data_IF_814248782061
#
_entry.id   IF_814248782061
#
_cell.length_a   1.000
_cell.length_b   1.000
_cell.length_c   1.000
_cell.angle_alpha   90.00
_cell.angle_beta   90.00
_cell.angle_gamma   90.00
#
_symmetry.space_group_name_H-M   'P 1'
#
loop_
_entity.id
_entity.type
_entity.pdbx_description
1 polymer ?
#
# COMPACT_ATOMS: atom_id res chain seq x y z
N UNK A 1 7.15 -14.34 -20.04
CA UNK A 1 5.90 -14.82 -20.83
C UNK A 1 4.29 -14.40 -20.40
N UNK A 2 4.20 -14.64 -19.36
CA UNK A 2 3.02 -14.50 -18.41
C UNK A 2 2.80 -13.45 -18.20
N UNK A 3 4.11 -13.12 -16.96
CA UNK A 3 4.14 -11.67 -16.28
C UNK A 3 4.38 -10.39 -16.83
N UNK A 4 4.70 -10.63 -18.57
CA UNK A 4 4.93 -9.71 -19.58
C UNK A 4 3.70 -9.32 -20.36
N UNK A 5 2.35 -10.13 -20.25
CA UNK A 5 1.33 -9.86 -21.18
C UNK A 5 0.23 -8.81 -19.69
N UNK A 6 0.35 -9.80 -18.87
CA UNK A 6 -0.50 -9.07 -17.15
C UNK A 6 0.49 -7.12 -17.15
N UNK A 7 1.50 -7.12 -17.67
CA UNK A 7 1.86 -5.79 -17.45
C UNK A 7 1.54 -4.83 -19.04
N UNK A 8 1.28 -5.34 -19.93
CA UNK A 8 0.81 -5.21 -21.07
C UNK A 8 -0.33 -4.56 -21.39
N UNK A 9 -1.25 -5.63 -20.59
CA UNK A 9 -2.95 -5.08 -20.33
C UNK A 9 -3.31 -4.11 -19.45
N UNK A 10 -2.08 -3.88 -18.18
CA UNK A 10 -2.28 -3.03 -17.42
C UNK A 10 -1.61 -1.50 -17.82
N UNK A 11 -0.74 -1.49 -18.91
CA UNK A 11 -0.73 -0.83 -19.41
C UNK A 11 -1.55 -0.03 -20.69
N UNK A 12 -2.25 -0.52 -21.20
CA UNK A 12 -2.95 -0.28 -22.15
C UNK A 12 -4.64 0.03 -21.66
N UNK A 13 -4.89 -0.12 -21.00
CA UNK A 13 -5.85 0.02 -19.92
C UNK A 13 -5.01 1.89 -19.31
N UNK A 14 -4.34 1.86 -19.15
CA UNK A 14 -4.03 3.51 -19.33
C UNK A 14 -3.71 4.83 -20.41
N UNK A 15 -3.40 3.89 -21.06
CA UNK A 15 -3.01 4.48 -22.26
C UNK A 15 -4.22 4.71 -23.43
N UNK A 16 -5.55 4.87 -22.74
CA UNK A 16 -6.74 5.15 -23.01
C UNK A 16 -7.29 4.20 -24.86
N UNK A 17 -6.54 3.21 -25.03
CA UNK A 17 -6.71 2.47 -26.27
C UNK A 17 -7.97 1.70 -26.30
N UNK A 18 -8.32 1.93 -26.96
CA UNK A 18 -10.91 1.38 -26.75
C UNK A 18 -9.85 0.09 -27.46
N UNK A 19 -9.98 -0.98 -26.42
CA UNK A 19 -9.95 -2.16 -26.77
C UNK A 19 -11.52 -2.91 -27.64
N UNK A 20 -12.05 -3.05 -28.91
CA UNK A 20 -13.06 -3.22 -29.22
C UNK A 20 -14.54 -4.52 -28.71
N UNK A 21 -14.98 -3.84 -28.38
CA UNK A 21 -15.89 -4.29 -28.11
C UNK A 21 -16.49 -5.88 -28.02
N UNK A 22 -15.99 -6.67 -26.93
CA UNK A 22 -16.65 -7.79 -26.47
C UNK A 22 -17.56 -7.89 -25.82
N UNK A 23 -18.73 -6.95 -25.90
CA UNK A 23 -19.82 -6.28 -24.86
C UNK A 23 -20.48 -7.64 -23.95
N UNK A 24 -19.67 -7.83 -22.57
CA UNK A 24 -20.77 -7.66 -21.52
C UNK A 24 -20.52 -6.45 -20.83
N UNK A 25 -21.37 -5.42 -20.65
CA UNK A 25 -21.61 -4.70 -19.95
C UNK A 25 -21.77 -4.98 -18.35
N UNK A 26 -21.05 -5.35 -17.84
CA UNK A 26 -20.80 -5.82 -16.25
C UNK A 26 -22.15 -4.66 -15.64
N UNK A 27 -22.95 -5.57 -15.75
CA UNK A 27 -24.65 -4.81 -15.08
C UNK A 27 -24.47 -4.40 -13.55
N UNK A 28 -23.76 -5.28 -12.94
CA UNK A 28 -23.96 -5.82 -11.38
C UNK A 28 -21.92 -5.07 -10.88
N UNK A 29 -22.65 -4.01 -10.13
CA UNK A 29 -21.31 -3.92 -9.27
C UNK A 29 -20.95 -5.49 -9.08
N UNK A 30 -19.71 -5.26 -9.01
CA UNK A 30 -18.71 -6.33 -8.28
C UNK A 30 -19.41 -6.70 -7.10
N UNK A 31 -20.11 -7.68 -6.87
CA UNK A 31 -20.60 -8.39 -5.42
C UNK A 31 -19.46 -7.81 -4.11
N UNK A 32 -19.46 -6.93 -2.92
CA UNK A 32 -18.99 -7.10 -2.11
C UNK A 32 -18.37 -8.82 -2.33
N UNK A 33 -16.88 -9.11 -1.55
CA UNK A 33 -16.21 -9.68 -1.20
C UNK A 33 -16.66 -10.52 -0.43
N UNK A 34 -17.78 -10.19 0.45
CA UNK A 34 -18.40 -10.70 2.15
C UNK A 34 -19.93 -10.13 2.05
N UNK A 35 -20.49 -10.54 0.60
CA UNK A 35 -21.79 -10.73 0.62
C UNK A 35 -22.86 -11.34 1.48
N UNK A 36 -22.35 -12.74 1.65
CA UNK A 36 -22.98 -14.43 1.77
C UNK A 36 -23.09 -14.33 3.25
N UNK A 37 -22.31 -13.18 4.05
CA UNK A 37 -22.61 -13.51 5.21
C UNK A 37 -23.28 -12.36 6.29
N UNK A 38 -23.98 -12.61 7.30
CA UNK A 38 -25.03 -11.82 7.62
C UNK A 38 -23.93 -10.53 8.31
N UNK A 39 -24.41 -9.61 8.91
CA UNK A 39 -23.58 -7.97 9.39
C UNK A 39 -23.41 -8.92 11.02
N UNK A 40 -24.28 -9.55 11.32
CA UNK A 40 -23.86 -10.18 12.75
C UNK A 40 -22.85 -11.08 12.51
N UNK A 41 -22.27 -11.39 11.34
CA UNK A 41 -21.53 -13.14 11.41
C UNK A 41 -20.12 -12.27 10.66
N UNK A 42 -19.55 -11.29 10.39
CA UNK A 42 -18.62 -10.38 9.70
C UNK A 42 -17.39 -10.80 10.79
N UNK A 43 -17.01 -10.57 10.58
CA UNK A 43 -15.27 -11.02 11.55
C UNK A 43 -15.34 -9.64 11.90
N UNK A 44 -14.50 -9.24 13.44
CA UNK A 44 -14.37 -8.40 13.52
C UNK A 44 -13.59 -7.31 12.67
N UNK A 45 -14.17 -5.67 12.35
CA UNK A 45 -13.65 -5.24 11.69
C UNK A 45 -12.17 -4.87 12.15
N UNK A 46 -11.16 -5.09 10.73
CA UNK A 46 -9.85 -5.22 10.79
C UNK A 46 -9.08 -3.44 10.88
N UNK A 47 -8.56 -3.24 11.73
CA UNK A 47 -8.17 -1.96 11.79
C UNK A 47 -7.20 -1.23 10.69
N UNK A 48 -7.57 -0.33 9.76
CA UNK A 48 -7.46 0.43 8.74
C UNK A 48 -5.39 1.17 9.10
N UNK A 49 -4.34 0.82 8.41
CA UNK A 49 -3.04 1.10 8.99
C UNK A 49 -2.42 1.44 7.92
N UNK A 50 -1.57 2.46 8.23
CA UNK A 50 -0.45 2.87 7.54
C UNK A 50 0.90 2.42 7.72
N UNK A 51 1.31 1.60 7.05
CA UNK A 51 2.74 1.31 7.48
C UNK A 51 3.72 2.62 6.88
N UNK A 52 4.80 3.10 7.62
CA UNK A 52 5.84 3.56 7.45
C UNK A 52 7.32 2.73 7.62
N UNK A 53 7.94 2.68 6.16
CA UNK A 53 9.21 2.03 6.39
C UNK A 53 10.24 2.84 5.26
N UNK A 54 11.42 2.50 5.18
CA UNK A 54 12.50 3.37 4.42
C UNK A 54 12.00 2.54 3.13
N UNK A 55 12.44 3.50 1.59
CA UNK A 55 12.10 2.90 0.49
C UNK A 55 13.49 3.14 -0.15
N UNK A 56 13.69 4.54 -0.20
CA UNK A 56 15.02 5.47 -1.25
C UNK A 56 16.29 4.41 -0.38
N UNK A 57 17.03 4.71 -0.94
CA UNK A 57 18.60 4.38 -0.56
C UNK A 57 18.67 3.17 -0.78
N UNK A 58 19.55 1.77 -0.15
CA UNK A 58 19.09 0.74 -0.71
C UNK A 58 17.52 0.43 -1.00
N UNK A 59 17.33 0.51 -2.23
CA UNK A 59 15.66 0.02 -2.52
C UNK A 59 15.37 -1.62 -2.44
N UNK A 60 16.73 -2.95 -2.94
CA UNK A 60 16.43 -3.73 -3.01
C UNK A 60 16.19 -4.17 -1.58
N UNK A 61 16.67 -3.60 -0.46
CA UNK A 61 16.71 -4.60 1.24
C UNK A 61 15.59 -3.67 1.51
N UNK A 62 15.15 -2.23 1.39
CA UNK A 62 13.97 -1.58 1.90
C UNK A 62 12.81 -1.91 1.06
N UNK A 63 12.55 -2.75 -0.01
CA UNK A 63 11.51 -3.55 -0.76
C UNK A 63 11.40 -4.79 -0.05
N UNK A 64 12.66 -5.38 0.25
CA UNK A 64 12.63 -6.71 1.18
C UNK A 64 11.57 -6.46 2.40
N UNK A 65 12.35 -5.69 3.07
CA UNK A 65 11.89 -4.51 4.54
C UNK A 65 10.47 -4.14 4.88
N UNK A 66 10.21 -3.92 3.81
CA UNK A 66 8.73 -3.32 3.50
C UNK A 66 7.84 -4.46 3.06
N UNK A 67 7.63 -5.32 2.58
CA UNK A 67 7.07 -6.21 2.50
C UNK A 67 6.94 -7.48 3.85
N UNK A 68 7.77 -7.21 4.62
CA UNK A 68 7.89 -7.92 6.00
C UNK A 68 7.14 -7.45 6.87
N UNK A 69 7.35 -5.68 6.89
CA UNK A 69 6.64 -4.95 7.83
C UNK A 69 5.18 -5.46 6.94
N UNK A 70 4.92 -5.39 5.86
CA UNK A 70 3.22 -5.69 5.55
C UNK A 70 2.81 -6.86 6.05
N UNK A 71 3.71 -7.63 5.85
CA UNK A 71 3.47 -9.16 6.23
C UNK A 71 3.08 -9.10 7.74
N UNK A 72 3.93 -8.86 8.93
CA UNK A 72 3.79 -8.64 9.98
C UNK A 72 2.46 -8.25 10.55
N UNK A 73 2.15 -6.49 10.12
CA UNK A 73 0.45 -6.08 10.18
C UNK A 73 -0.37 -7.13 9.68
N UNK A 74 -0.60 -7.50 8.48
CA UNK A 74 -1.30 -8.96 8.27
C UNK A 74 -1.71 -9.54 9.10
N UNK A 75 -0.72 -10.21 9.80
CA UNK A 75 -0.51 -11.08 10.42
C UNK A 75 -1.07 -10.62 12.29
N UNK A 76 -0.99 -9.50 12.42
CA UNK A 76 -1.61 -8.85 13.61
C UNK A 76 -3.09 -8.69 13.75
N UNK A 77 -4.03 -9.11 11.89
CA UNK A 77 -5.51 -8.85 12.20
C UNK A 77 -5.90 -7.64 11.47
N UNK A 78 -4.75 -6.79 11.04
CA UNK A 78 -4.68 -5.60 10.54
C UNK A 78 -5.12 -5.62 8.94
N UNK A 79 -5.43 -4.48 8.31
CA UNK A 79 -5.70 -4.26 7.13
C UNK A 79 -4.75 -3.08 6.49
N UNK A 80 -3.66 -3.49 6.30
CA UNK A 80 -2.18 -2.36 5.93
C UNK A 80 -2.43 -2.06 4.95
N UNK A 81 -2.05 -0.78 4.32
CA UNK A 81 -1.25 0.00 3.26
C UNK A 81 -0.19 0.27 3.31
N UNK A 82 1.07 0.42 2.35
CA UNK A 82 2.07 0.16 2.23
C UNK A 82 2.40 1.27 0.79
N UNK A 83 2.23 2.33 0.86
CA UNK A 83 1.73 3.10 -0.64
C UNK A 83 3.17 3.44 -1.35
N UNK A 84 4.09 3.93 -0.49
CA UNK A 84 5.64 3.95 -0.82
C UNK A 84 6.21 2.44 -1.41
N UNK A 85 6.08 1.58 -1.39
CA UNK A 85 5.86 -0.21 -2.15
C UNK A 85 5.08 -0.38 -3.33
N UNK A 86 3.57 -0.21 -2.98
CA UNK A 86 2.39 0.13 -3.94
C UNK A 86 2.44 0.93 -4.95
N UNK A 87 2.78 2.07 -5.14
CA UNK A 87 2.47 3.09 -6.07
C UNK A 87 3.98 3.05 -7.03
N UNK A 88 4.86 2.56 -6.20
CA UNK A 88 6.48 2.69 -7.01
C UNK A 88 6.25 1.55 -8.19
N UNK A 89 5.64 0.63 -7.93
CA UNK A 89 4.95 -0.36 -9.07
C UNK A 89 4.63 -0.31 -10.54
N UNK A 90 4.26 1.35 -9.91
CA UNK A 90 3.56 1.88 -11.66
C UNK A 90 3.88 3.26 -11.60
N UNK A 91 4.24 3.56 -10.57
CA UNK A 91 4.87 4.39 -10.54
C UNK A 91 6.13 5.19 -10.79
N UNK A 92 6.76 6.21 -11.49
CA UNK A 92 8.73 6.20 -11.83
C UNK A 92 8.76 7.47 -10.79
N UNK A 93 9.42 7.12 -9.27
CA UNK A 93 9.89 7.89 -8.32
C UNK A 93 10.83 8.83 -8.67
N UNK A 94 11.13 8.75 -10.06
CA UNK A 94 12.26 9.65 -10.26
C UNK A 94 11.32 10.83 -11.42
N UNK A 95 10.54 10.59 -11.74
CA UNK A 95 9.36 11.52 -12.63
C UNK A 95 8.88 12.19 -11.09
N UNK A 96 8.90 13.84 -11.50
CA UNK A 96 8.05 14.52 -10.60
C UNK A 96 6.92 14.72 -10.11
N UNK A 97 6.52 14.82 -11.35
CA UNK A 97 4.93 14.73 -11.71
C UNK A 97 3.98 13.11 -11.29
N UNK A 98 4.48 11.87 -11.23
CA UNK A 98 4.18 10.62 -10.93
C UNK A 98 4.77 10.66 -9.65
N UNK A 99 5.51 10.94 -9.07
CA UNK A 99 6.52 10.71 -7.37
C UNK A 99 5.36 12.05 -6.62
N UNK A 100 4.96 13.02 -7.11
CA UNK A 100 3.66 13.62 -6.62
C UNK A 100 2.51 13.20 -6.62
N UNK A 101 1.95 12.43 -7.70
CA UNK A 101 0.85 11.92 -7.56
C UNK A 101 0.81 10.25 -6.48
N UNK A 102 2.02 9.79 -6.83
CA UNK A 102 1.78 8.56 -5.58
C UNK A 102 2.35 9.11 -4.12
N UNK A 103 2.35 10.24 -3.84
CA UNK A 103 3.06 10.57 -2.60
C UNK A 103 1.28 11.45 -1.98
N UNK A 104 0.27 12.09 -2.95
CA UNK A 104 -0.69 12.40 -2.47
C UNK A 104 -1.86 11.24 -2.48
N UNK A 105 -1.79 10.28 -3.42
CA UNK A 105 -2.30 9.23 -2.98
C UNK A 105 -2.09 8.40 -1.82
N UNK A 106 -1.14 8.21 -1.14
CA UNK A 106 -0.38 7.89 0.17
C UNK A 106 -0.70 8.64 0.85
N UNK A 107 -1.10 10.10 1.18
CA UNK A 107 -1.58 10.80 1.93
C UNK A 107 -3.00 10.70 2.33
N UNK A 108 -4.16 10.84 1.11
CA UNK A 108 -4.97 10.66 1.35
C UNK A 108 -5.67 9.53 2.25
N UNK A 109 -5.25 8.55 2.33
CA UNK A 109 -5.19 7.52 3.24
C UNK A 109 -5.66 7.81 4.77
N UNK A 110 -4.20 9.29 5.29
CA UNK A 110 -4.92 9.21 6.59
C UNK A 110 -5.83 10.26 6.85
N UNK A 111 -7.32 10.27 6.13
CA UNK A 111 -8.39 10.78 6.41
C UNK A 111 -9.11 9.46 7.30
N UNK A 112 -8.95 8.26 6.84
CA UNK A 112 -9.44 6.80 7.34
C UNK A 112 -8.81 6.03 7.89
N UNK A 113 -7.60 6.31 7.95
CA UNK A 113 -6.71 5.26 8.54
C UNK A 113 -6.84 5.13 10.09
N UNK A 114 -6.56 4.03 10.93
CA UNK A 114 -6.76 4.33 12.44
C UNK A 114 -5.86 4.22 13.13
N UNK A 115 -4.55 4.11 12.26
CA UNK A 115 -3.43 3.89 12.89
C UNK A 115 -1.89 4.26 11.77
N UNK A 116 -0.90 4.92 12.04
CA UNK A 116 0.31 4.87 11.60
C UNK A 116 0.91 4.25 12.23
N UNK A 117 1.62 3.01 11.58
CA UNK A 117 2.79 2.22 12.17
C UNK A 117 4.15 2.29 11.52
N UNK A 118 4.90 2.97 12.22
CA UNK A 118 6.53 2.73 11.49
C UNK A 118 7.49 1.74 12.16
N UNK A 119 7.86 0.94 11.28
CA UNK A 119 8.61 0.22 11.38
C UNK A 119 10.44 0.65 11.38
N UNK A 120 10.84 0.84 12.37
CA UNK A 120 12.39 1.39 12.89
C UNK A 120 13.58 0.96 12.63
N UNK A 121 13.72 -0.20 12.43
CA UNK A 121 14.94 -1.52 12.67
C UNK A 121 16.28 -0.86 11.65
N UNK A 122 15.45 0.27 11.04
CA UNK A 122 16.75 1.04 9.94
C UNK A 122 16.78 2.35 10.46
N UNK A 123 16.22 2.76 11.38
CA UNK A 123 16.07 4.38 11.78
C UNK A 123 15.40 5.19 10.91
N UNK A 124 15.13 6.42 11.46
CA UNK A 124 14.07 7.17 10.72
C UNK A 124 14.36 8.06 9.70
N UNK A 125 14.42 7.58 8.44
CA UNK A 125 13.85 8.03 7.21
C UNK A 125 13.37 9.47 7.41
N UNK A 126 14.02 10.46 6.12
CA UNK A 126 13.29 11.61 5.56
C UNK A 126 11.49 11.35 5.54
N UNK A 127 11.67 10.61 4.56
CA UNK A 127 10.12 10.22 3.85
C UNK A 127 9.13 9.69 5.23
N UNK A 128 9.71 8.66 6.50
CA UNK A 128 8.90 8.22 7.41
C UNK A 128 8.48 9.47 8.34
N UNK A 129 9.72 10.57 8.40
CA UNK A 129 9.56 11.48 9.32
C UNK A 129 8.01 12.48 8.81
N UNK A 130 8.09 12.52 7.72
CA UNK A 130 7.17 13.39 6.99
C UNK A 130 5.70 12.33 7.07
N UNK A 131 5.80 11.54 7.06
CA UNK A 131 4.68 10.80 7.22
C UNK A 131 4.07 10.48 8.63
N UNK A 132 5.08 10.47 9.11
CA UNK A 132 4.63 10.41 10.90
C UNK A 132 4.37 11.94 11.26
N UNK A 133 4.88 13.25 10.48
CA UNK A 133 4.60 14.23 10.93
C UNK A 133 2.52 14.60 10.31
N UNK A 134 2.93 13.85 9.20
CA UNK A 134 1.60 13.96 8.19
C UNK A 134 -0.09 13.25 9.34
N UNK A 135 0.41 11.89 9.82
CA UNK A 135 -0.43 10.82 10.29
C UNK A 135 -0.60 12.00 11.89
N UNK A 136 0.50 12.29 12.62
CA UNK A 136 -0.09 13.33 13.59
C UNK A 136 -0.55 14.63 13.38
N UNK A 137 -0.92 15.71 12.47
CA UNK A 137 -1.55 16.40 11.88
C UNK A 137 -3.11 15.70 11.63
N UNK A 138 -3.35 14.27 11.22
CA UNK A 138 -4.59 14.31 11.11
C UNK A 138 -4.86 13.29 12.04
N UNK A 139 -4.82 13.65 12.98
CA UNK A 139 -4.85 13.01 14.56
C UNK A 139 -4.75 11.78 14.50
N UNK A 140 -3.99 10.65 13.60
CA UNK A 140 -4.20 9.75 13.67
C UNK A 140 -2.91 9.05 14.48
N UNK A 141 -2.62 8.02 15.42
CA UNK A 141 -2.43 7.96 16.01
C UNK A 141 -0.90 6.50 15.32
N UNK A 142 -0.06 7.08 16.25
CA UNK A 142 1.14 6.91 15.40
C UNK A 142 1.63 5.65 16.62
N UNK A 143 2.08 4.22 15.96
CA UNK A 143 2.77 3.33 16.56
C UNK A 143 4.32 2.99 16.02
N UNK A 144 5.15 2.87 16.78
CA UNK A 144 6.86 2.19 16.32
C UNK A 144 6.73 1.01 16.79
N UNK A 145 7.34 0.20 15.76
CA UNK A 145 7.44 -1.19 15.46
C UNK A 145 9.21 -1.67 15.10
N UNK A 146 9.28 -2.83 15.70
CA UNK A 146 10.35 -3.54 15.25
C UNK A 146 10.49 -5.22 15.05
N UNK A 147 10.86 -5.32 13.82
CA UNK A 147 10.92 -6.92 13.49
C UNK A 147 12.33 -7.28 13.89
N UNK A 148 11.49 -8.79 14.90
CA UNK A 148 12.47 -9.05 15.44
C UNK A 148 13.90 -10.20 15.31
N UNK A 149 13.20 -11.04 14.41
CA UNK A 149 13.77 -11.66 13.48
C UNK A 149 14.16 -11.33 11.80
N UNK A 150 14.07 -10.44 11.62
CA UNK A 150 14.93 -9.45 10.16
C UNK A 150 16.05 -9.61 9.77
N UNK A 151 16.07 -10.86 8.48
CA UNK A 151 17.47 -10.88 8.32
C UNK A 151 16.97 -10.87 7.06
N UNK A 152 17.71 -9.77 6.33
CA UNK A 152 17.57 -9.57 4.25
C UNK A 152 17.87 -11.63 4.27
N UNK A 153 16.89 -11.57 3.64
CA UNK A 153 16.96 -12.96 2.67
C UNK A 153 18.21 -12.50 2.30
N UNK A 154 18.95 -13.91 2.28
CA UNK A 154 20.07 -13.60 1.35
C UNK A 154 20.26 -13.96 0.17
#
# INVERSE_FOLDING_TARGET
MLEEAEDRAARAAVEGRQMGAGGAVISCLPKPYNDNVSVAQQQARKPLVIIESPYSGDVERNTKYARACLLDSLRRGEAPIASHLLHTQVLDDLRPDERELGIEAGLAWYRVAEKCVVYENFGMSRGMAEGTARARSHGVPVEFRRLGAWRAAA
#
